data_IF_704064078315
#
_entry.id   IF_704064078315
#
_cell.length_a   1.000
_cell.length_b   1.000
_cell.length_c   1.000
_cell.angle_alpha   90.00
_cell.angle_beta   90.00
_cell.angle_gamma   90.00
#
_symmetry.space_group_name_H-M   'P 1'
#
loop_
_entity.id
_entity.type
_entity.pdbx_description
1 polymer ?
#
# COMPACT_ATOMS: atom_id res chain seq x y z
N UNK A 1 -42.53 -62.30 -13.64
CA UNK A 1 -42.56 -61.31 -13.74
C UNK A 1 -43.38 -60.21 -12.77
N UNK A 2 -43.12 -59.30 -12.24
CA UNK A 2 -42.18 -58.06 -12.29
C UNK A 2 -41.07 -57.42 -11.02
N UNK A 3 -40.48 -57.13 -11.31
CA UNK A 3 -39.16 -56.97 -10.46
C UNK A 3 -40.13 -55.41 -10.07
N UNK A 4 -40.38 -55.23 -8.54
CA UNK A 4 -40.09 -53.24 -8.34
C UNK A 4 -39.72 -53.05 -7.30
N UNK A 5 -38.77 -51.87 -8.17
CA UNK A 5 -37.64 -50.41 -7.88
C UNK A 5 -37.46 -50.77 -6.62
N UNK A 6 -36.23 -50.33 -7.08
CA UNK A 6 -34.97 -50.14 -5.83
C UNK A 6 -35.04 -48.51 -5.61
N UNK A 7 -35.17 -48.17 -4.45
CA UNK A 7 -35.35 -46.97 -3.99
C UNK A 7 -33.64 -46.63 -3.27
N UNK A 8 -32.84 -46.11 -3.99
CA UNK A 8 -31.29 -45.51 -3.31
C UNK A 8 -31.91 -44.10 -2.87
N UNK A 9 -31.84 -44.01 -1.67
CA UNK A 9 -32.04 -42.69 -0.86
C UNK A 9 -30.43 -42.79 -0.52
N UNK A 10 -29.73 -41.55 -1.60
CA UNK A 10 -28.83 -40.98 -1.56
C UNK A 10 -28.47 -40.44 -0.67
N UNK A 11 -28.52 -40.01 0.78
CA UNK A 11 -28.11 -39.47 1.99
C UNK A 11 -26.39 -38.84 1.51
N UNK A 12 -26.37 -37.65 0.36
CA UNK A 12 -25.45 -36.99 0.33
C UNK A 12 -25.63 -35.96 2.04
N UNK A 13 -24.09 -36.21 2.90
CA UNK A 13 -23.98 -35.77 3.79
C UNK A 13 -23.41 -34.48 3.49
N UNK A 14 -23.46 -33.37 3.13
CA UNK A 14 -22.84 -32.15 3.33
C UNK A 14 -22.07 -31.78 4.06
N UNK A 15 -20.85 -32.18 3.89
CA UNK A 15 -19.52 -32.27 4.81
C UNK A 15 -19.32 -30.71 5.13
N UNK A 16 -20.09 -29.71 5.22
CA UNK A 16 -19.63 -28.24 5.30
C UNK A 16 -18.74 -27.99 6.17
N UNK A 17 -17.31 -28.05 5.69
CA UNK A 17 -15.88 -27.58 5.94
C UNK A 17 -16.18 -26.38 6.60
N UNK A 18 -16.56 -25.68 7.11
CA UNK A 18 -16.13 -24.88 8.23
C UNK A 18 -14.84 -24.82 8.40
N UNK A 19 -14.12 -23.82 7.46
CA UNK A 19 -13.29 -23.32 7.31
C UNK A 19 -13.10 -22.21 8.24
N UNK A 20 -12.69 -22.15 9.71
CA UNK A 20 -12.61 -21.11 10.80
C UNK A 20 -11.39 -20.28 9.74
N UNK A 21 -11.64 -19.32 9.77
CA UNK A 21 -11.24 -18.20 9.07
C UNK A 21 -10.18 -17.78 10.22
N UNK A 22 -9.10 -18.34 9.62
CA UNK A 22 -7.67 -17.87 10.42
C UNK A 22 -7.39 -16.15 10.01
N UNK A 23 -7.82 -15.67 10.77
CA UNK A 23 -7.84 -14.41 11.42
C UNK A 23 -6.61 -14.25 11.46
N UNK A 24 -5.48 -13.98 10.37
CA UNK A 24 -4.19 -13.42 10.72
C UNK A 24 -4.70 -11.98 11.05
N UNK A 25 -4.12 -12.04 12.65
CA UNK A 25 -4.52 -10.62 13.17
C UNK A 25 -2.97 -10.04 12.62
N UNK A 26 -2.58 -9.66 11.41
CA UNK A 26 -1.80 -8.80 10.43
C UNK A 26 -3.12 -7.31 10.41
N UNK A 27 -2.38 -6.59 11.30
CA UNK A 27 -3.33 -5.61 10.86
C UNK A 27 -3.36 -4.90 9.92
N UNK A 28 -4.14 -5.25 8.85
CA UNK A 28 -4.05 -5.69 7.74
C UNK A 28 -4.26 -3.68 7.19
N UNK A 29 -3.11 -3.21 6.57
CA UNK A 29 -2.87 -1.69 6.13
C UNK A 29 -3.56 -1.50 4.85
N UNK A 30 -4.65 -2.43 4.54
CA UNK A 30 -5.21 -2.30 3.34
C UNK A 30 -5.98 -1.36 3.45
N UNK A 31 -6.29 -0.45 2.10
CA UNK A 31 -7.37 0.52 1.68
C UNK A 31 -6.90 1.53 1.21
N UNK A 32 -7.16 3.06 1.08
CA UNK A 32 -7.03 3.80 0.41
C UNK A 32 -6.52 5.12 1.04
N UNK A 33 -5.13 5.58 1.31
CA UNK A 33 -4.44 5.88 2.34
C UNK A 33 -4.26 7.81 1.76
N UNK A 34 -4.94 8.52 2.00
CA UNK A 34 -4.59 10.09 1.66
C UNK A 34 -3.13 10.54 2.85
N UNK A 35 -2.48 11.18 1.85
CA UNK A 35 -1.00 11.35 2.21
C UNK A 35 -1.36 13.11 2.74
N UNK A 36 -1.15 12.96 4.07
CA UNK A 36 -0.87 14.49 4.66
C UNK A 36 -0.15 15.21 4.92
N UNK A 37 1.41 14.38 4.87
CA UNK A 37 3.04 15.49 5.52
C UNK A 37 3.78 14.37 5.28
N UNK A 38 4.31 14.57 4.34
CA UNK A 38 5.75 13.84 4.34
C UNK A 38 7.40 15.33 4.69
N UNK A 39 8.22 13.98 4.86
CA UNK A 39 9.13 15.15 5.51
C UNK A 39 10.62 13.76 5.08
N UNK A 40 10.92 14.47 4.41
CA UNK A 40 12.57 14.18 3.66
C UNK A 40 13.46 15.00 4.79
N UNK A 41 14.64 14.03 4.93
CA UNK A 41 15.99 14.29 6.08
C UNK A 41 17.18 13.59 5.17
N UNK A 42 18.19 14.61 4.69
CA UNK A 42 19.13 14.23 3.89
C UNK A 42 19.99 15.24 4.04
N UNK A 43 21.36 15.27 4.23
CA UNK A 43 22.36 15.61 4.08
C UNK A 43 22.58 16.45 5.27
N UNK A 44 21.69 16.33 6.29
CA UNK A 44 21.32 17.65 7.66
C UNK A 44 20.31 18.26 7.18
N UNK A 45 19.70 18.40 5.85
CA UNK A 45 18.52 19.32 5.61
C UNK A 45 17.42 18.64 6.09
N UNK A 46 16.33 19.12 6.29
CA UNK A 46 14.78 19.03 6.82
C UNK A 46 13.69 19.47 5.91
N UNK A 47 13.39 18.77 4.75
CA UNK A 47 12.37 18.91 3.75
C UNK A 47 10.98 18.64 4.48
N UNK A 48 9.78 19.76 4.88
CA UNK A 48 8.31 19.01 5.10
C UNK A 48 7.36 19.93 3.95
N UNK A 49 6.86 18.59 3.61
CA UNK A 49 5.92 18.54 2.51
C UNK A 49 4.27 18.79 3.02
N UNK A 50 3.70 19.84 3.31
CA UNK A 50 2.37 19.77 3.41
C UNK A 50 1.19 19.27 2.38
N UNK A 51 1.02 18.71 1.96
CA UNK A 51 0.03 17.11 0.90
C UNK A 51 -1.53 18.28 1.03
N UNK A 52 -1.81 18.88 1.97
CA UNK A 52 -3.43 19.64 1.96
C UNK A 52 -3.34 20.45 0.98
N UNK A 53 -2.48 21.23 0.26
CA UNK A 53 -2.76 22.51 -0.12
C UNK A 53 -2.81 22.33 -1.65
N UNK A 54 -1.36 22.26 -1.85
CA UNK A 54 -1.14 22.35 -4.00
C UNK A 54 -1.40 21.25 -4.29
N UNK A 55 -1.19 20.30 -3.52
CA UNK A 55 -1.13 19.14 -4.69
C UNK A 55 -1.65 17.83 -3.59
N UNK A 56 -2.34 16.92 -4.30
CA UNK A 56 -3.44 16.01 -3.72
C UNK A 56 -2.37 14.61 -3.69
N UNK A 57 -2.39 13.74 -2.84
CA UNK A 57 -1.34 12.27 -3.03
C UNK A 57 -2.36 11.09 -2.63
N UNK A 58 -2.88 10.19 -3.01
CA UNK A 58 -3.16 8.48 -2.19
C UNK A 58 -2.07 7.51 -2.40
N UNK A 59 -2.02 6.49 -1.31
CA UNK A 59 -1.51 5.37 -1.32
C UNK A 59 -2.28 4.39 -1.42
N UNK A 60 -2.71 3.31 -2.49
CA UNK A 60 -3.76 2.25 -2.49
C UNK A 60 -3.17 1.23 -2.08
N UNK A 61 -3.48 0.46 -0.93
CA UNK A 61 -2.83 -1.16 -0.57
C UNK A 61 -3.93 -1.76 -0.65
N UNK A 62 -3.21 -3.23 -1.29
CA UNK A 62 -4.86 -4.27 -1.54
C UNK A 62 -3.83 -5.81 -0.62
N UNK A 63 -4.47 -6.65 -0.62
CA UNK A 63 -3.75 -7.63 -0.48
C UNK A 63 -2.19 -8.46 -0.64
N UNK A 64 -1.65 -7.87 -2.01
CA UNK A 64 -0.45 -8.10 -2.42
C UNK A 64 0.44 -6.86 -3.17
N UNK A 65 -0.28 -5.81 -3.65
CA UNK A 65 0.68 -4.94 -3.85
C UNK A 65 0.32 -3.48 -3.44
N UNK A 66 0.99 -2.50 -3.56
CA UNK A 66 0.54 -0.60 -3.63
C UNK A 66 1.00 -0.30 -4.84
N UNK A 67 -0.09 0.99 -4.54
CA UNK A 67 0.61 1.94 -5.89
C UNK A 67 0.20 3.21 -5.09
N UNK A 68 0.95 4.25 -5.20
CA UNK A 68 1.01 5.68 -4.73
C UNK A 68 0.62 6.48 -6.14
N UNK A 69 -0.38 7.46 -5.69
CA UNK A 69 -0.50 8.80 -6.87
C UNK A 69 -0.15 10.01 -6.46
N UNK A 70 0.46 11.05 -6.81
CA UNK A 70 0.28 12.32 -6.46
C UNK A 70 0.18 13.18 -7.83
N UNK A 71 -0.13 14.27 -7.75
CA UNK A 71 -0.32 15.20 -8.58
C UNK A 71 -0.85 16.79 -8.34
N UNK A 72 -0.10 17.46 -8.85
CA UNK A 72 -0.47 19.12 -8.64
C UNK A 72 -2.42 19.52 -8.56
N UNK A 73 -2.96 20.09 -8.16
CA UNK A 73 -4.19 20.60 -8.40
C UNK A 73 -4.39 21.61 -9.98
N UNK A 74 -3.42 21.82 -10.31
CA UNK A 74 -3.24 22.76 -11.05
C UNK A 74 -3.46 22.25 -12.50
N UNK A 75 -3.59 20.53 -12.54
CA UNK A 75 -3.80 20.08 -13.67
C UNK A 75 -2.66 20.40 -14.77
N UNK A 76 -1.13 20.44 -14.20
CA UNK A 76 -0.35 20.91 -14.68
C UNK A 76 -0.11 21.71 -15.59
N UNK A 77 -0.92 23.10 -15.58
CA UNK A 77 -0.97 24.40 -16.20
C UNK A 77 -0.26 25.53 -16.25
N UNK A 78 0.12 25.34 -14.95
CA UNK A 78 1.21 26.27 -13.75
C UNK A 78 2.86 25.58 -13.69
N UNK A 79 3.76 26.86 -13.12
CA UNK A 79 4.72 26.34 -12.50
C UNK A 79 4.74 24.96 -11.49
N UNK A 80 3.87 25.05 -11.13
CA UNK A 80 3.68 23.83 -9.87
C UNK A 80 3.11 22.47 -10.58
N UNK A 81 3.40 22.23 -11.47
CA UNK A 81 2.99 20.93 -12.53
C UNK A 81 3.75 19.79 -12.25
N UNK A 82 2.81 19.36 -11.21
CA UNK A 82 3.85 17.53 -11.01
C UNK A 82 2.84 16.48 -10.76
N UNK A 83 3.38 15.28 -11.52
CA UNK A 83 2.31 13.78 -11.61
C UNK A 83 3.70 12.87 -11.16
N UNK A 84 3.30 12.40 -10.00
CA UNK A 84 3.78 10.84 -9.87
C UNK A 84 2.90 9.80 -9.62
N UNK A 85 3.27 8.49 -10.17
CA UNK A 85 2.89 7.59 -9.61
C UNK A 85 3.68 6.30 -9.94
N UNK A 86 3.49 5.44 -9.04
CA UNK A 86 4.41 4.08 -8.89
C UNK A 86 3.66 2.94 -8.41
N UNK A 87 3.80 1.95 -8.10
CA UNK A 87 3.59 0.73 -7.55
C UNK A 87 4.45 -0.50 -7.70
N UNK A 88 3.63 -1.46 -7.09
CA UNK A 88 4.55 -2.44 -7.52
C UNK A 88 4.06 -4.08 -5.67
N UNK A 89 4.26 -4.83 -5.68
CA UNK A 89 4.62 -5.72 -4.67
C UNK A 89 4.41 -4.84 -3.27
N UNK A 90 4.56 -5.92 -1.81
CA UNK A 90 4.82 -5.50 -0.71
C UNK A 90 4.85 -6.92 -0.12
N UNK A 91 5.37 -6.56 1.40
CA UNK A 91 5.53 -7.94 2.06
C UNK A 91 5.48 -6.97 3.60
N UNK A 92 4.50 -7.30 4.31
CA UNK A 92 4.28 -6.98 5.65
C UNK A 92 4.41 -8.26 6.78
N UNK A 93 5.16 -7.53 7.50
CA UNK A 93 6.08 -8.79 8.98
C UNK A 93 6.30 -8.24 9.95
N UNK A 94 4.91 -8.14 10.80
CA UNK A 94 4.13 -6.82 12.31
C UNK A 94 4.29 -5.81 11.48
N UNK A 95 5.20 -4.87 12.28
CA UNK A 95 5.35 -3.69 11.67
C UNK A 95 6.45 -3.21 10.17
N UNK A 96 6.91 -4.57 9.91
CA UNK A 96 8.17 -4.05 8.66
C UNK A 96 6.92 -4.18 7.52
N UNK A 97 7.61 -2.89 6.36
CA UNK A 97 6.91 -3.09 5.20
C UNK A 97 7.62 -2.76 4.49
N UNK A 98 7.78 -3.95 3.58
CA UNK A 98 8.92 -3.85 2.44
C UNK A 98 7.98 -3.78 1.54
N UNK A 99 8.60 -2.17 0.34
CA UNK A 99 7.90 -2.16 -1.00
C UNK A 99 8.92 -2.64 -2.18
N UNK A 100 8.49 -3.16 -3.45
CA UNK A 100 8.88 -3.68 -4.44
C UNK A 100 8.92 -2.83 -5.69
N UNK A 101 9.47 -1.70 -6.01
CA UNK A 101 8.97 -1.18 -6.95
C UNK A 101 8.95 -1.62 -8.26
N UNK A 102 8.11 -1.65 -8.65
CA UNK A 102 8.09 -2.17 -9.99
C UNK A 102 7.28 -1.54 -11.27
N UNK A 103 6.86 -0.45 -10.92
CA UNK A 103 6.19 0.06 -11.37
C UNK A 103 6.19 1.81 -11.13
N UNK A 104 6.97 2.56 -12.02
CA UNK A 104 6.93 3.78 -11.57
C UNK A 104 7.63 4.93 -12.50
N UNK A 105 6.67 6.38 -12.90
CA UNK A 105 7.01 7.15 -14.12
C UNK A 105 8.53 7.58 -13.64
N UNK A 106 9.18 7.74 -12.43
CA UNK A 106 10.81 8.01 -12.25
C UNK A 106 11.34 6.38 -12.30
N UNK A 107 11.51 5.61 -13.76
CA UNK A 107 12.25 4.73 -14.17
C UNK A 107 13.03 4.35 -13.55
N UNK A 108 14.01 5.42 -12.75
CA UNK A 108 15.35 5.14 -12.16
C UNK A 108 15.23 4.31 -10.94
N UNK A 109 14.16 4.91 -10.68
CA UNK A 109 13.85 4.14 -9.01
C UNK A 109 13.08 2.26 -9.23
N UNK A 110 13.27 1.87 -10.25
CA UNK A 110 12.32 0.82 -10.80
C UNK A 110 13.32 -0.19 -10.00
N UNK A 111 12.86 -1.56 -10.13
CA UNK A 111 13.44 -2.68 -9.75
C UNK A 111 14.34 -2.81 -8.44
N UNK A 112 13.99 -1.44 -7.32
CA UNK A 112 14.46 -1.14 -6.03
C UNK A 112 13.49 -1.46 -4.93
N UNK A 113 14.25 -1.93 -3.76
CA UNK A 113 13.05 -2.13 -2.35
C UNK A 113 13.60 -1.34 -1.57
N UNK A 114 12.16 -0.72 -0.80
CA UNK A 114 12.06 0.41 -0.09
C UNK A 114 11.45 -0.85 1.33
N UNK A 115 12.44 -0.68 2.44
CA UNK A 115 12.37 -1.08 3.72
C UNK A 115 11.68 0.16 4.70
N UNK A 116 10.30 0.07 4.91
CA UNK A 116 9.57 1.02 6.28
C UNK A 116 9.37 -0.03 7.34
N UNK A 117 9.37 1.14 8.31
CA UNK A 117 8.38 0.41 9.47
C UNK A 117 7.03 1.97 9.35
N UNK A 118 5.57 0.73 9.39
CA UNK A 118 4.28 1.23 9.47
C UNK A 118 3.42 0.95 11.10
N UNK A 119 3.03 2.22 11.29
CA UNK A 119 2.22 2.09 12.47
C UNK A 119 0.80 2.95 12.30
N UNK A 120 -0.16 1.74 12.71
CA UNK A 120 -1.33 2.67 12.48
C UNK A 120 -2.37 2.62 13.74
N UNK A 121 -2.73 3.81 14.04
CA UNK A 121 -3.20 4.39 15.10
C UNK A 121 -4.99 4.76 14.72
N UNK A 122 -6.02 4.11 14.35
CA UNK A 122 -7.18 4.74 14.15
C UNK A 122 -7.13 4.80 12.79
N UNK A 123 -7.48 6.18 12.41
CA UNK A 123 -7.27 6.23 10.73
C UNK A 123 -6.12 6.70 10.02
N UNK A 124 -4.99 6.51 10.95
CA UNK A 124 -3.67 7.50 11.27
C UNK A 124 -2.56 6.14 10.43
N UNK A 125 -1.99 6.55 9.55
CA UNK A 125 -1.01 5.29 9.05
C UNK A 125 0.13 6.30 9.31
N UNK A 126 1.25 6.28 9.54
CA UNK A 126 3.05 6.25 9.86
C UNK A 126 3.66 5.80 9.01
N UNK A 127 4.47 6.49 7.92
CA UNK A 127 5.48 4.98 7.57
C UNK A 127 6.94 5.82 7.68
N UNK A 128 7.75 5.34 7.90
CA UNK A 128 9.13 5.54 8.26
C UNK A 128 10.00 5.05 7.72
N UNK A 129 11.13 5.41 6.90
CA UNK A 129 12.51 4.61 6.30
C UNK A 129 13.25 5.17 5.63
N UNK A 130 14.37 4.46 5.51
CA UNK A 130 15.22 5.60 4.50
C UNK A 130 15.21 4.58 2.94
N UNK A 131 15.13 5.39 1.96
CA UNK A 131 15.14 5.30 0.60
C UNK A 131 16.64 5.61 0.48
N UNK A 132 16.92 4.96 -0.04
CA UNK A 132 18.32 4.51 -1.04
C UNK A 132 18.44 3.71 -2.08
N UNK A 133 18.87 4.65 -2.84
CA UNK A 133 19.62 3.89 -4.16
C UNK A 133 20.98 4.85 -4.61
N UNK A 134 21.51 4.32 -4.54
CA UNK A 134 23.24 4.18 -4.97
C UNK A 134 23.27 5.07 -6.17
N UNK A 135 22.74 4.10 -7.36
CA UNK A 135 23.19 4.45 -9.18
C UNK A 135 23.14 5.82 -9.03
N UNK A 136 21.49 6.42 -8.33
CA UNK A 136 21.13 7.99 -8.31
C UNK A 136 21.79 8.99 -7.39
N UNK A 137 22.31 8.65 -6.42
CA UNK A 137 22.58 9.21 -5.27
C UNK A 137 21.82 9.83 -4.16
N UNK A 138 20.78 8.65 -4.27
CA UNK A 138 19.65 8.94 -2.89
C UNK A 138 19.96 8.02 -1.77
N UNK A 139 20.12 9.39 -0.97
CA UNK A 139 20.14 8.33 0.41
C UNK A 139 19.27 9.84 1.88
N UNK A 140 17.73 9.03 1.79
CA UNK A 140 16.84 9.61 2.77
C UNK A 140 16.55 8.98 3.41
N UNK A 141 16.03 9.90 5.03
CA UNK A 141 14.76 9.04 5.31
C UNK A 141 13.33 10.16 4.98
N UNK A 142 12.91 8.99 4.81
CA UNK A 142 11.47 9.62 4.39
C UNK A 142 9.99 9.00 5.63
N UNK A 143 9.23 10.26 5.97
CA UNK A 143 8.90 9.87 7.16
C UNK A 143 7.17 10.30 6.47
N UNK A 144 6.18 10.00 6.04
CA UNK A 144 4.93 10.00 5.71
C UNK A 144 3.95 10.14 6.55
N UNK A 145 2.76 10.68 6.85
CA UNK A 145 1.49 10.97 7.53
C UNK A 145 0.84 10.43 6.43
N UNK A 146 -0.10 9.19 6.84
CA UNK A 146 -1.83 9.27 6.21
C UNK A 146 -2.75 9.20 6.86
N UNK A 147 -4.52 9.37 6.08
CA UNK A 147 -5.26 9.53 6.90
C UNK A 147 -5.94 8.56 6.26
N UNK A 148 -6.72 7.47 6.41
CA UNK A 148 -8.00 6.62 5.91
C UNK A 148 -9.02 7.44 4.94
N UNK A 149 -8.97 7.34 4.11
CA UNK A 149 -10.21 7.22 3.46
C UNK A 149 -11.22 6.52 3.55
N UNK A 150 -12.17 7.27 3.99
CA UNK A 150 -13.70 6.77 4.29
C UNK A 150 -14.68 6.59 2.82
N UNK A 151 -15.08 5.51 3.01
CA UNK A 151 -16.31 5.50 1.62
C UNK A 151 -17.36 5.86 2.41
#
# INVERSE_FOLDING_TARGET
MKKILSIIAISSFIISCKTDPKQDSSSSINGTWKLISGTLIEKGDTTITDYTKDKNAIKIINDTHFSFLNHDLNKGKDSTASFGAGGGKYTLIGDKYTEFLEYCNAREWENNKFEFTVTVKNDTLIQTGIEKIDSIGVNRLNIEKYVKVKI
#
